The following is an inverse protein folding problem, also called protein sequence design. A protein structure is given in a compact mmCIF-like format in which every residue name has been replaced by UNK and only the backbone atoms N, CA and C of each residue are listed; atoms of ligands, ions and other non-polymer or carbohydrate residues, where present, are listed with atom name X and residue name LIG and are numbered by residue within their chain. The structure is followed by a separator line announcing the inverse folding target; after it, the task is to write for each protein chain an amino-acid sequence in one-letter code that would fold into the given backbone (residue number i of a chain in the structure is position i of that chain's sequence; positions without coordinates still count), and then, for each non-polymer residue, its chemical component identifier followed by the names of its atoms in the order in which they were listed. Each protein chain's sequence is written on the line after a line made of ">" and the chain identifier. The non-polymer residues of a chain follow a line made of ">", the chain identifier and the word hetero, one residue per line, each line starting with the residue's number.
data_IF_418187830288
#
_entry.id   IF_418187830288
#
_cell.length_a   1.000
_cell.length_b   1.000
_cell.length_c   1.000
_cell.angle_alpha   90.00
_cell.angle_beta   90.00
_cell.angle_gamma   90.00
#
_symmetry.space_group_name_H-M   'P 1'
#
loop_
_entity.id
_entity.type
_entity.pdbx_description
1 polymer ?
#
# COMPACT_ATOMS: atom_id res chain seq x y z
N UNK A 1 7.49 -19.46 15.11
CA UNK A 1 7.99 -18.28 15.13
C UNK A 1 9.29 -17.80 13.98
N UNK A 2 9.95 -18.22 13.67
CA UNK A 2 11.23 -17.86 13.17
C UNK A 2 10.78 -18.03 12.00
N UNK A 3 10.18 -18.94 11.26
CA UNK A 3 9.78 -19.20 10.39
C UNK A 3 9.46 -18.36 9.38
N UNK A 4 8.24 -17.61 10.07
CA UNK A 4 7.14 -16.34 9.79
C UNK A 4 8.10 -15.09 9.44
N UNK A 5 8.87 -14.86 10.42
CA UNK A 5 9.33 -13.97 10.37
C UNK A 5 10.94 -13.99 9.96
N UNK A 6 11.44 -15.15 9.17
CA UNK A 6 12.62 -15.28 8.15
C UNK A 6 11.79 -14.88 6.53
N UNK A 7 10.29 -15.05 6.66
CA UNK A 7 9.77 -15.35 5.35
C UNK A 7 9.35 -13.96 5.04
N UNK A 8 8.80 -13.20 6.00
CA UNK A 8 8.46 -11.61 6.17
C UNK A 8 9.64 -11.09 6.03
N UNK A 9 10.66 -11.08 6.41
CA UNK A 9 12.05 -10.37 6.28
C UNK A 9 12.26 -10.40 4.58
N UNK A 10 12.46 -11.68 4.23
CA UNK A 10 12.87 -11.91 2.74
C UNK A 10 11.87 -11.41 1.71
N UNK A 11 10.81 -11.28 1.67
CA UNK A 11 9.68 -10.05 1.23
C UNK A 11 9.79 -8.73 1.45
N UNK A 12 9.89 -8.50 2.57
CA UNK A 12 10.61 -6.84 2.53
C UNK A 12 11.60 -6.33 2.10
N UNK A 13 12.79 -7.87 2.00
CA UNK A 13 13.84 -7.34 1.17
C UNK A 13 13.98 -7.26 -0.17
N UNK A 14 13.53 -8.37 -0.60
CA UNK A 14 13.32 -8.83 -2.27
C UNK A 14 12.07 -7.86 -2.79
N UNK A 15 11.32 -7.49 -2.40
CA UNK A 15 10.36 -6.47 -2.56
C UNK A 15 10.15 -4.75 -2.55
N UNK A 16 11.63 -4.53 -1.46
CA UNK A 16 11.92 -2.98 -1.13
C UNK A 16 10.46 -2.50 -0.45
N UNK A 17 10.13 -3.32 0.69
CA UNK A 17 9.00 -2.71 1.55
C UNK A 17 10.01 -1.72 2.44
N UNK A 18 9.12 -0.84 3.08
CA UNK A 18 9.49 -0.04 4.07
C UNK A 18 8.68 -0.44 5.17
N UNK A 19 9.36 -0.56 6.27
CA UNK A 19 8.88 -0.47 7.95
C UNK A 19 7.73 0.29 7.93
N UNK A 20 6.49 0.12 8.25
CA UNK A 20 6.17 1.37 8.65
C UNK A 20 6.05 1.91 9.96
N UNK A 21 5.74 3.05 10.06
CA UNK A 21 5.57 3.65 11.69
C UNK A 21 4.12 3.86 12.07
N UNK A 22 3.51 3.12 12.82
CA UNK A 22 2.56 2.86 13.96
C UNK A 22 2.01 3.55 14.82
N UNK A 23 1.50 4.33 14.79
CA UNK A 23 0.61 5.30 16.05
C UNK A 23 -0.71 4.87 16.52
N UNK A 24 -0.74 5.33 17.47
CA UNK A 24 -1.98 4.96 18.01
C UNK A 24 -3.78 6.06 17.42
N UNK A 25 -3.07 6.95 16.27
CA UNK A 25 -4.12 7.47 15.82
C UNK A 25 -5.08 7.21 14.37
N UNK A 26 -5.46 7.85 13.45
CA UNK A 26 -6.28 7.22 12.66
C UNK A 26 -5.54 7.81 11.14
N UNK A 27 -4.81 8.52 11.11
CA UNK A 27 -3.62 8.83 10.09
C UNK A 27 -3.49 7.60 9.50
N UNK A 28 -3.58 7.69 7.32
CA UNK A 28 -3.18 6.66 7.13
C UNK A 28 -2.38 7.65 6.11
N UNK A 29 -0.96 7.88 6.15
CA UNK A 29 -0.05 8.67 4.94
C UNK A 29 0.51 7.55 4.52
N UNK A 30 0.49 6.93 3.59
CA UNK A 30 1.18 6.80 2.10
C UNK A 30 1.91 7.57 1.19
N UNK A 31 3.21 7.46 0.86
CA UNK A 31 3.63 7.62 0.37
C UNK A 31 4.67 6.53 -0.97
N UNK A 32 4.68 6.55 -2.26
CA UNK A 32 4.84 5.90 -3.12
C UNK A 32 4.25 4.54 -3.33
N UNK A 33 3.22 4.42 -2.63
CA UNK A 33 2.17 3.14 -2.16
C UNK A 33 2.86 2.03 -3.28
N UNK A 34 2.87 1.32 -3.57
CA UNK A 34 2.57 -0.46 -4.51
C UNK A 34 1.39 -1.09 -4.10
N UNK A 35 0.54 -1.96 -4.77
CA UNK A 35 -0.14 -2.97 -5.08
C UNK A 35 0.67 -4.28 -4.91
N UNK A 36 0.64 -4.85 -3.62
CA UNK A 36 1.74 -6.22 -3.44
C UNK A 36 1.90 -7.46 -4.46
N UNK A 37 0.38 -7.26 -4.91
CA UNK A 37 0.27 -8.25 -6.39
C UNK A 37 0.26 -7.55 -7.58
N UNK A 38 -0.35 -6.72 -7.75
CA UNK A 38 -0.28 -5.67 -9.22
C UNK A 38 1.34 -5.92 -9.73
N UNK A 39 1.88 -5.30 -8.93
CA UNK A 39 3.55 -5.31 -9.17
C UNK A 39 4.00 -5.90 -9.19
N UNK A 40 4.03 -7.31 -8.67
CA UNK A 40 4.64 -9.11 -9.30
C UNK A 40 3.98 -9.32 -10.66
N UNK A 41 2.46 -9.06 -10.83
CA UNK A 41 2.01 -9.40 -12.47
C UNK A 41 2.73 -8.73 -13.26
N UNK A 42 2.55 -7.25 -12.70
CA UNK A 42 3.13 -6.19 -14.12
C UNK A 42 4.35 -6.39 -14.53
N UNK A 43 5.26 -6.33 -13.71
CA UNK A 43 6.61 -6.67 -13.81
C UNK A 43 7.23 -5.63 -12.94
N UNK A 44 8.78 -5.02 -12.75
CA UNK A 44 9.16 -4.23 -12.12
C UNK A 44 9.25 -3.13 -12.82
N UNK A 45 9.09 -2.00 -12.26
CA UNK A 45 8.82 -0.64 -12.79
C UNK A 45 7.35 -0.19 -13.57
N UNK A 46 6.77 -1.36 -13.84
CA UNK A 46 5.97 -0.79 -14.77
C UNK A 46 4.50 -0.56 -13.63
N UNK A 47 4.53 -1.17 -12.57
CA UNK A 47 3.21 -0.19 -11.60
C UNK A 47 3.43 1.16 -11.27
N UNK A 48 2.99 1.91 -11.55
CA UNK A 48 2.77 3.17 -11.46
C UNK A 48 2.40 3.49 -9.56
N UNK A 49 3.86 3.78 -8.73
CA UNK A 49 3.08 4.41 -7.43
C UNK A 49 2.22 5.19 -7.06
N UNK A 50 1.11 5.18 -5.83
CA UNK A 50 0.49 6.27 -5.60
C UNK A 50 0.43 6.54 -4.17
N UNK A 51 0.69 7.89 -4.10
CA UNK A 51 0.35 8.50 -2.85
C UNK A 51 -1.52 8.18 -1.56
N UNK A 52 -1.18 8.45 -0.58
CA UNK A 52 -2.49 8.41 0.16
C UNK A 52 -2.68 9.41 1.41
N UNK A 53 -3.24 10.02 1.64
CA UNK A 53 -3.64 11.06 2.89
C UNK A 53 -4.96 11.02 3.43
N UNK A 54 -5.13 10.63 4.91
CA UNK A 54 -6.60 10.06 5.35
C UNK A 54 -6.30 10.58 7.02
N UNK A 55 -7.63 10.77 7.43
CA UNK A 55 -7.45 11.00 9.18
C UNK A 55 -7.13 12.18 9.78
N UNK A 56 -6.66 12.27 10.90
CA UNK A 56 -5.87 13.14 11.62
C UNK A 56 -6.91 14.32 11.55
N UNK A 57 -8.04 14.34 11.66
CA UNK A 57 -8.97 15.65 11.78
C UNK A 57 -9.09 15.93 10.39
N UNK A 58 -8.57 15.90 9.17
CA UNK A 58 -8.35 16.11 7.70
C UNK A 58 -9.28 15.33 7.48
N UNK A 59 -9.10 14.91 5.79
CA UNK A 59 -10.04 13.92 4.82
C UNK A 59 -10.14 12.72 5.92
N UNK A 60 -11.88 12.73 5.80
CA UNK A 60 -12.09 11.26 6.29
C UNK A 60 -12.70 10.38 5.34
N UNK A 61 -12.85 10.99 4.16
CA UNK A 61 -13.77 10.49 3.11
C UNK A 61 -13.33 11.05 1.99
N UNK A 62 -12.58 9.71 1.29
CA UNK A 62 -12.23 10.35 -0.47
C UNK A 62 -13.03 10.12 -1.47
N UNK A 63 -13.74 10.56 -2.35
CA UNK A 63 -14.12 10.03 -3.71
C UNK A 63 -13.14 9.94 -4.86
N UNK A 64 -13.11 9.05 -5.49
CA UNK A 64 -12.18 8.59 -5.99
C UNK A 64 -13.11 8.48 -7.78
N UNK A 65 -12.85 9.11 -8.51
CA UNK A 65 -13.79 9.01 -9.98
C UNK A 65 -12.78 8.78 -11.13
N UNK A 66 -13.50 8.31 -12.18
CA UNK A 66 -12.68 8.11 -13.44
C UNK A 66 -12.89 6.64 -14.69
N UNK A 67 -13.00 6.73 -15.45
CA UNK A 67 -13.30 5.67 -16.49
C UNK A 67 -13.14 4.05 -16.20
N UNK A 68 -13.78 3.13 -16.75
CA UNK A 68 -13.20 2.01 -16.37
C UNK A 68 -12.03 1.66 -16.70
N UNK A 69 -11.44 0.75 -15.84
CA UNK A 69 -9.92 0.02 -15.93
C UNK A 69 -9.55 1.15 -15.94
N UNK A 70 -9.34 2.18 -15.36
CA UNK A 70 -8.21 3.40 -15.27
C UNK A 70 -7.72 3.11 -13.53
N UNK A 71 -7.35 1.85 -12.76
CA UNK A 71 -7.08 1.93 -11.62
C UNK A 71 -7.40 1.63 -10.50
N UNK A 72 -8.42 2.60 -10.98
CA UNK A 72 -9.48 3.06 -9.17
C UNK A 72 -9.50 1.89 -8.08
N UNK A 73 -9.92 0.36 -8.87
CA UNK A 73 -10.03 -0.39 -7.89
C UNK A 73 -9.14 -0.96 -7.05
N UNK A 74 -7.55 -0.80 -8.24
CA UNK A 74 -6.43 -0.97 -6.93
C UNK A 74 -5.70 -0.33 -6.56
N UNK A 75 -5.97 1.34 -6.84
CA UNK A 75 -5.21 2.02 -5.91
C UNK A 75 -6.48 1.76 -4.72
N UNK A 76 -7.57 1.38 -4.46
CA UNK A 76 -7.96 1.22 -3.01
C UNK A 76 -7.83 0.01 -2.98
N UNK A 77 -7.86 -1.28 -3.03
CA UNK A 77 -7.20 -2.27 -2.39
C UNK A 77 -5.85 -2.38 -2.33
N UNK A 78 -4.58 -1.16 -2.39
CA UNK A 78 -3.92 -1.35 -2.43
C UNK A 78 -3.45 -0.37 -0.62
N UNK A 79 -4.55 0.46 -0.74
CA UNK A 79 -4.41 1.05 1.01
C UNK A 79 -4.83 0.14 1.44
N UNK A 80 -5.79 -0.93 1.22
CA UNK A 80 -6.29 -1.77 2.49
C UNK A 80 -5.31 -2.75 2.34
N UNK A 81 -4.62 -3.23 1.74
CA UNK A 81 -3.46 -4.06 1.48
C UNK A 81 -2.30 -4.16 2.20
N UNK A 82 -1.81 -2.34 2.05
CA UNK A 82 -0.44 -1.37 2.87
C UNK A 82 -0.95 -1.74 4.35
N UNK A 83 -2.00 -1.35 4.76
CA UNK A 83 -2.59 -0.82 6.09
C UNK A 83 -2.60 -2.27 6.73
N UNK A 84 -3.09 -3.43 5.88
CA UNK A 84 -3.10 -4.91 6.90
C UNK A 84 -1.68 -5.64 7.01
N UNK A 85 -1.13 -5.15 6.10
CA UNK A 85 0.47 -5.64 6.13
C UNK A 85 1.22 -4.72 7.36
N UNK A 86 0.74 -3.59 7.41
CA UNK A 86 1.55 -3.24 8.81
C UNK A 86 1.50 -3.57 10.13
#
# INVERSE_FOLDING_TARGET
>A
VTDVLVSLADVAVTRRYSRPKITDGTRIKITDGRHAAMEVILGPNEFVPNGIEIGDGGTTLMIVTGPNMAGKSTYMRQCALIVLLA
#
